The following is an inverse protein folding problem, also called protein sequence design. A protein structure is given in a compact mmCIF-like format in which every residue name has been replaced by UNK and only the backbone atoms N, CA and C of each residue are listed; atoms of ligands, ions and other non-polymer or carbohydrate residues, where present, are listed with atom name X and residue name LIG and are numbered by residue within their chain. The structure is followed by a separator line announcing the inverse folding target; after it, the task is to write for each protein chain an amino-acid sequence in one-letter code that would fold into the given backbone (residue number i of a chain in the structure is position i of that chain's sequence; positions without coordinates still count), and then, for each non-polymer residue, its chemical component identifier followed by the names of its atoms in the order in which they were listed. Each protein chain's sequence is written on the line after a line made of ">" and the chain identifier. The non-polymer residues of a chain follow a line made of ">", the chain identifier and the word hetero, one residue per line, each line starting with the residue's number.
data_IF_841180490816
#
_entry.id   IF_841180490816
#
_cell.length_a   1.000
_cell.length_b   1.000
_cell.length_c   1.000
_cell.angle_alpha   90.00
_cell.angle_beta   90.00
_cell.angle_gamma   90.00
#
_symmetry.space_group_name_H-M   'P 1'
#
loop_
_entity.id
_entity.type
_entity.pdbx_description
1 polymer ?
#
# COMPACT_ATOMS: atom_id res chain seq x y z
N UNK A 1 -20.98 -16.76 3.04
CA UNK A 1 -20.46 -15.18 2.12
C UNK A 1 -19.51 -14.90 3.05
N UNK A 2 -18.20 -14.82 2.44
CA UNK A 2 -17.22 -13.81 2.80
C UNK A 2 -17.06 -12.72 3.45
N UNK A 3 -16.56 -12.53 4.48
CA UNK A 3 -16.39 -10.83 4.76
C UNK A 3 -15.10 -10.25 4.36
N UNK A 4 -15.24 -8.68 3.93
CA UNK A 4 -13.87 -7.88 4.07
C UNK A 4 -12.50 -8.94 4.91
N UNK A 5 -12.85 -9.10 5.49
CA UNK A 5 -11.44 -9.71 7.01
C UNK A 5 -10.94 -11.13 6.33
N UNK A 6 -12.31 -11.61 6.45
CA UNK A 6 -12.01 -13.42 5.44
C UNK A 6 -11.40 -13.21 4.36
N UNK A 7 -11.89 -12.20 2.78
CA UNK A 7 -11.68 -11.99 1.87
C UNK A 7 -9.50 -11.62 1.81
N UNK A 8 -9.37 -10.91 2.61
CA UNK A 8 -7.86 -10.56 3.02
C UNK A 8 -7.30 -11.35 3.62
N UNK A 9 -7.66 -11.98 4.55
CA UNK A 9 -7.21 -13.38 5.32
C UNK A 9 -7.14 -14.73 4.17
N UNK A 10 -7.57 -14.45 3.07
CA UNK A 10 -7.41 -15.59 2.09
C UNK A 10 -6.37 -15.18 1.51
N UNK A 11 -6.10 -13.93 0.83
CA UNK A 11 -5.16 -13.43 -0.06
C UNK A 11 -3.87 -13.92 0.65
N UNK A 12 -3.76 -13.36 2.43
CA UNK A 12 -2.57 -13.79 2.90
C UNK A 12 -1.99 -15.32 2.39
N UNK A 13 -2.94 -15.98 1.90
CA UNK A 13 -2.03 -17.58 1.99
C UNK A 13 -1.24 -17.25 1.11
N UNK A 14 -1.35 -16.29 -0.15
CA UNK A 14 -0.31 -16.13 -1.54
C UNK A 14 0.36 -14.93 -1.32
N UNK A 15 0.03 -13.93 -0.60
CA UNK A 15 0.52 -12.71 -0.49
C UNK A 15 1.71 -12.62 0.71
N UNK A 16 2.65 -12.83 0.52
CA UNK A 16 4.01 -12.20 1.50
C UNK A 16 4.16 -10.98 1.76
N UNK A 17 4.20 -10.70 3.20
CA UNK A 17 4.11 -9.95 3.64
C UNK A 17 5.62 -9.42 4.30
N UNK A 18 6.06 -8.26 4.01
CA UNK A 18 7.26 -7.73 4.54
C UNK A 18 6.75 -6.72 6.02
N UNK A 19 7.74 -6.05 7.03
CA UNK A 19 8.11 -5.03 8.21
C UNK A 19 8.81 -4.02 7.53
N UNK A 20 8.48 -2.97 8.41
CA UNK A 20 8.79 -1.41 7.73
C UNK A 20 10.55 -1.48 7.92
N UNK A 21 11.28 -2.24 8.61
CA UNK A 21 12.49 -2.54 8.89
C UNK A 21 13.13 -2.85 8.01
N UNK A 22 12.23 -4.12 7.67
CA UNK A 22 12.73 -5.22 6.09
C UNK A 22 12.59 -4.23 4.85
N UNK A 23 11.86 -3.62 4.72
CA UNK A 23 11.79 -2.17 3.40
C UNK A 23 13.23 -1.22 3.54
N UNK A 24 13.56 -0.91 4.80
CA UNK A 24 14.43 0.04 4.79
C UNK A 24 15.74 -0.88 4.61
N UNK A 25 16.01 -1.99 4.67
CA UNK A 25 16.85 -2.56 4.76
C UNK A 25 17.15 -3.18 2.77
N UNK A 26 16.10 -3.43 2.67
CA UNK A 26 15.67 -3.75 1.08
C UNK A 26 16.02 -2.48 0.15
N UNK A 27 15.66 -1.42 0.51
CA UNK A 27 16.09 -0.31 -0.39
C UNK A 27 17.39 -0.06 -0.65
N UNK A 28 18.21 -0.22 0.86
CA UNK A 28 19.84 -0.21 0.32
C UNK A 28 20.37 -0.98 -0.28
N UNK A 29 19.99 -2.22 -0.40
CA UNK A 29 20.21 -3.66 -0.90
C UNK A 29 19.99 -3.33 -2.86
N UNK A 30 18.63 -3.15 -2.72
CA UNK A 30 18.19 -2.85 -4.10
C UNK A 30 17.52 -1.52 -4.62
N UNK A 31 17.98 -0.93 -5.49
CA UNK A 31 17.49 0.54 -5.82
C UNK A 31 16.86 0.39 -6.68
N UNK A 32 17.00 -0.50 -7.46
CA UNK A 32 15.64 -0.91 -8.47
C UNK A 32 14.48 -1.49 -7.78
N UNK A 33 14.16 -1.65 -6.83
CA UNK A 33 12.91 -2.35 -5.62
C UNK A 33 11.86 -1.04 -6.40
N UNK A 34 10.43 -1.57 -6.54
CA UNK A 34 9.62 -0.48 -7.22
C UNK A 34 8.79 -0.31 -5.38
N UNK A 35 8.42 0.61 -4.84
CA UNK A 35 7.51 0.80 -3.94
C UNK A 35 6.60 1.19 -4.22
N UNK A 36 5.20 0.40 -4.70
CA UNK A 36 4.12 0.97 -5.14
C UNK A 36 3.08 1.13 -4.24
N UNK A 37 2.52 2.46 -3.87
CA UNK A 37 1.53 2.89 -3.30
C UNK A 37 0.04 2.91 -3.99
N UNK A 38 -1.06 2.28 -3.49
CA UNK A 38 -1.90 1.65 -4.11
C UNK A 38 -3.27 2.62 -3.34
N UNK A 39 -2.82 3.72 -2.37
CA UNK A 39 -3.72 4.50 -1.64
C UNK A 39 -4.31 5.64 -3.16
N UNK A 40 -5.56 6.34 -2.72
CA UNK A 40 -5.66 7.60 -3.26
C UNK A 40 -5.14 8.73 -3.51
N UNK A 41 -5.04 9.46 -4.64
CA UNK A 41 -3.83 10.70 -5.32
C UNK A 41 -3.64 11.49 -4.18
N UNK A 42 -5.00 11.92 -3.00
CA UNK A 42 -5.27 12.77 -2.27
C UNK A 42 -4.27 12.80 -1.17
N UNK A 43 -4.26 11.35 -0.58
CA UNK A 43 -3.44 10.18 0.69
C UNK A 43 -2.02 10.18 0.30
N UNK A 44 -1.77 10.38 -1.14
CA UNK A 44 -0.57 10.11 -1.15
C UNK A 44 0.10 11.95 -1.38
N UNK A 45 -0.84 12.50 -1.83
CA UNK A 45 -0.04 14.17 -1.66
C UNK A 45 0.18 14.26 -0.40
N UNK A 46 -0.70 14.04 -0.16
CA UNK A 46 -0.71 14.44 1.82
C UNK A 46 1.17 13.66 2.46
N UNK A 47 0.86 12.74 2.13
CA UNK A 47 2.23 11.93 2.53
C UNK A 47 2.37 10.63 1.89
N UNK A 48 3.76 9.79 1.42
CA UNK A 48 4.02 9.17 1.12
C UNK A 48 5.17 8.94 1.59
N UNK A 49 5.95 7.16 1.23
CA UNK A 49 7.12 7.10 1.16
C UNK A 49 8.16 7.27 0.13
N UNK A 50 9.19 8.63 0.42
CA UNK A 50 9.79 9.03 -0.77
C UNK A 50 10.61 7.76 -2.19
N UNK A 51 10.23 8.30 -3.23
CA UNK A 51 10.48 7.56 -4.36
C UNK A 51 9.19 6.53 -4.99
N UNK A 52 8.02 6.45 -4.32
CA UNK A 52 6.51 5.90 -4.94
C UNK A 52 6.45 6.24 -5.85
N UNK A 53 5.90 5.23 -6.32
CA UNK A 53 4.82 5.20 -7.52
C UNK A 53 3.87 4.89 -6.70
N UNK A 54 2.78 6.57 -7.36
CA UNK A 54 1.13 6.08 -6.79
C UNK A 54 0.35 5.27 -7.95
N UNK A 55 -0.25 4.33 -7.59
CA UNK A 55 -1.42 3.99 -8.92
C UNK A 55 -2.46 3.62 -7.89
N UNK A 56 -3.53 4.23 -7.49
CA UNK A 56 -4.87 3.72 -7.35
C UNK A 56 -5.52 2.35 -7.08
N UNK A 57 -5.63 2.15 -6.37
CA UNK A 57 -5.94 0.06 -6.23
C UNK A 57 -7.35 0.02 -7.17
N UNK A 58 -8.31 1.01 -6.96
CA UNK A 58 -9.60 1.07 -8.10
C UNK A 58 -8.97 1.16 -10.08
N UNK A 59 -7.70 1.53 -10.34
CA UNK A 59 -7.16 1.43 -11.69
C UNK A 59 -6.23 0.40 -11.79
N UNK A 60 -5.94 -0.43 -10.64
CA UNK A 60 -4.42 -0.71 -10.80
C UNK A 60 -4.44 -2.26 -11.70
N UNK A 61 -5.53 -3.06 -12.25
CA UNK A 61 -5.06 -3.79 -13.24
C UNK A 61 -5.16 -3.86 -14.57
N UNK A 62 -6.29 -1.85 -14.71
CA UNK A 62 -5.58 -1.69 -16.13
C UNK A 62 -4.44 -0.96 -16.23
N UNK A 63 -3.64 -0.38 -15.06
CA UNK A 63 -3.15 0.59 -15.18
C UNK A 63 -1.57 -0.36 -15.38
N UNK A 64 -1.68 -2.12 -15.23
CA UNK A 64 -0.32 -2.37 -15.06
C UNK A 64 -0.60 -3.19 -16.39
N UNK A 65 -0.80 -2.74 -17.76
CA UNK A 65 -1.16 -3.50 -19.06
C UNK A 65 -1.13 -2.48 -19.98
N UNK A 66 -0.82 -2.69 -21.20
CA UNK A 66 0.00 -1.39 -22.22
C UNK A 66 -2.32 -1.20 -22.87
N UNK A 67 -2.01 -0.27 -23.57
CA UNK A 67 -3.30 -0.26 -24.32
C UNK A 67 -4.43 0.07 -23.33
N UNK A 68 -4.45 0.95 -22.21
CA UNK A 68 -5.24 1.11 -21.63
C UNK A 68 -5.25 3.14 -21.04
N UNK A 69 -6.07 3.68 -21.35
CA UNK A 69 -5.82 5.16 -20.74
C UNK A 69 -5.47 5.38 -18.92
N UNK A 70 -5.44 4.58 -18.33
CA UNK A 70 -4.72 4.17 -17.23
C UNK A 70 -2.96 3.50 -17.38
N UNK A 71 -2.97 3.12 -18.21
CA UNK A 71 -1.39 2.57 -18.58
C UNK A 71 -0.54 3.37 -17.62
N UNK A 72 0.35 2.68 -17.03
CA UNK A 72 1.33 3.17 -16.12
C UNK A 72 2.47 2.70 -16.94
N UNK A 73 3.25 3.29 -17.32
CA UNK A 73 4.35 3.01 -18.41
C UNK A 73 6.05 2.15 -17.30
N UNK A 74 5.86 2.55 -15.98
CA UNK A 74 7.03 2.34 -15.10
C UNK A 74 6.58 0.40 -14.26
N UNK A 75 5.12 0.82 -14.07
CA UNK A 75 4.38 -0.27 -13.66
C UNK A 75 4.41 -1.76 -14.60
N UNK A 76 4.51 -1.15 -16.02
CA UNK A 76 3.59 -2.55 -16.63
C UNK A 76 5.58 -3.13 -17.08
N UNK A 77 6.36 -2.30 -16.97
CA UNK A 77 7.51 -2.84 -17.34
C UNK A 77 8.01 -3.68 -15.88
N UNK A 78 7.37 -3.77 -14.88
CA UNK A 78 7.76 -4.07 -13.22
C UNK A 78 8.10 -5.16 -13.29
N UNK A 79 6.93 -5.99 -14.16
CA UNK A 79 6.53 -7.41 -13.98
C UNK A 79 7.90 -8.77 -13.10
N UNK A 80 9.55 -8.52 -13.59
CA UNK A 80 10.24 -9.01 -13.02
C UNK A 80 11.34 -8.39 -11.61
N UNK A 81 10.35 -7.04 -11.66
CA UNK A 81 11.06 -6.37 -10.52
C UNK A 81 10.75 -6.84 -9.32
N UNK A 82 11.04 -6.54 -7.87
CA UNK A 82 10.91 -6.55 -6.82
C UNK A 82 9.84 -5.29 -6.41
N UNK A 83 8.70 -5.46 -6.00
CA UNK A 83 7.80 -4.60 -5.70
C UNK A 83 7.19 -5.02 -4.32
N UNK A 84 7.45 -3.56 -3.24
CA UNK A 84 6.61 -3.42 -1.91
C UNK A 84 5.37 -2.96 -2.42
N UNK A 85 4.26 -3.61 -1.91
CA UNK A 85 3.00 -2.62 -2.40
C UNK A 85 2.41 -2.04 -1.07
N UNK A 86 2.33 -0.57 -0.99
CA UNK A 86 1.97 -0.10 0.62
C UNK A 86 0.45 0.26 0.30
N UNK A 87 -0.42 0.57 1.40
CA UNK A 87 -1.41 1.70 1.60
C UNK A 87 -1.62 2.01 2.60
N UNK A 88 -2.82 2.44 3.13
CA UNK A 88 -2.60 2.76 4.33
C UNK A 88 -2.69 2.29 6.03
N UNK A 89 -3.15 1.22 5.48
CA UNK A 89 -2.99 0.08 6.96
C UNK A 89 -2.68 -1.52 6.74
N UNK A 90 -2.23 -1.89 5.39
CA UNK A 90 -2.07 -3.28 5.12
C UNK A 90 -3.22 -4.12 4.12
N UNK A 91 -4.27 -3.78 4.48
CA UNK A 91 -5.68 -4.01 3.72
C UNK A 91 -5.75 -4.27 1.92
N UNK A 92 -5.24 -3.10 1.92
CA UNK A 92 -5.85 -2.63 0.20
C UNK A 92 -4.30 -3.11 -0.37
N UNK A 93 -3.13 -2.68 0.44
CA UNK A 93 -2.08 -3.54 -0.45
C UNK A 93 -1.97 -4.82 -0.51
N UNK A 94 -2.50 -5.72 0.58
CA UNK A 94 -2.76 -7.47 0.03
C UNK A 94 -3.55 -7.48 -0.64
N UNK A 95 -4.63 -7.05 -1.28
CA UNK A 95 -5.42 -7.30 -1.96
C UNK A 95 -4.92 -6.81 -3.62
N UNK A 96 -3.78 -5.93 -3.41
CA UNK A 96 -3.69 -5.23 -4.64
C UNK A 96 -2.72 -6.18 -5.05
N UNK A 97 -1.63 -6.71 -3.99
CA UNK A 97 -0.47 -7.70 -3.83
C UNK A 97 -0.72 -8.75 -4.99
N UNK A 98 -2.07 -9.52 -4.22
CA UNK A 98 -2.63 -10.44 -5.11
C UNK A 98 -2.86 -10.66 -6.26
N UNK A 99 -3.57 -9.35 -6.42
CA UNK A 99 -3.86 -9.26 -8.31
C UNK A 99 -2.74 -9.10 -9.01
N UNK A 100 -1.71 -8.50 -8.14
CA UNK A 100 -0.54 -8.33 -9.33
C UNK A 100 -0.15 -9.66 -9.40
N UNK A 101 -0.17 -10.49 -8.47
CA UNK A 101 0.69 -11.86 -8.45
C UNK A 101 -0.02 -12.75 -9.63
N UNK A 102 -1.62 -12.43 -9.57
CA UNK A 102 -2.53 -13.32 -10.54
C UNK A 102 -2.16 -12.77 -12.11
N UNK A 103 -2.00 -11.33 -11.85
CA UNK A 103 -1.31 -10.58 -13.30
C UNK A 103 0.08 -11.47 -14.04
N UNK A 104 0.28 -11.74 -13.50
CA UNK A 104 1.99 -12.61 -13.62
C UNK A 104 3.04 -11.63 -12.99
N UNK A 105 3.20 -10.91 -11.77
CA UNK A 105 4.17 -10.31 -11.06
C UNK A 105 4.82 -11.12 -10.38
N UNK A 106 5.99 -11.23 -10.53
CA UNK A 106 7.03 -11.77 -9.29
C UNK A 106 7.52 -12.36 -8.31
N UNK A 107 7.85 -11.28 -8.24
CA UNK A 107 8.69 -10.31 -6.93
C UNK A 107 7.48 -9.63 -5.91
N UNK A 108 6.38 -9.64 -5.67
CA UNK A 108 5.49 -8.87 -5.44
C UNK A 108 5.12 -9.21 -3.72
N UNK A 109 5.51 -8.09 -2.79
CA UNK A 109 5.05 -8.21 -1.39
C UNK A 109 4.22 -6.91 -1.05
N UNK A 110 3.45 -7.20 0.02
CA UNK A 110 2.52 -6.23 1.02
C UNK A 110 3.46 -5.86 1.94
N UNK A 111 3.68 -4.10 2.41
CA UNK A 111 4.23 -4.07 3.63
C UNK A 111 2.90 -4.12 4.60
N UNK A 112 3.37 -5.06 5.95
CA UNK A 112 2.42 -5.04 7.13
C UNK A 112 2.02 -3.74 7.80
N UNK A 113 0.97 -3.72 8.23
CA UNK A 113 0.44 -2.09 8.63
C UNK A 113 0.27 -1.23 7.40
N UNK A 114 0.96 -1.19 6.17
CA UNK A 114 1.28 0.06 5.57
C UNK A 114 1.51 0.92 5.90
N UNK A 115 1.46 2.18 5.72
CA UNK A 115 1.98 3.58 6.11
C UNK A 115 2.32 4.00 7.24
N UNK A 116 1.14 3.55 8.22
CA UNK A 116 0.97 3.80 9.41
C UNK A 116 1.82 2.65 9.90
N UNK A 117 1.83 1.55 9.56
CA UNK A 117 3.30 0.86 10.05
C UNK A 117 4.69 1.53 10.33
N UNK A 118 4.51 2.04 9.09
CA UNK A 118 5.87 2.63 8.49
C UNK A 118 6.40 4.12 9.50
N UNK A 119 4.73 4.81 9.46
CA UNK A 119 5.18 5.90 10.78
C UNK A 119 5.08 5.33 11.98
N UNK A 120 4.50 4.52 12.56
CA UNK A 120 4.69 3.41 13.98
C UNK A 120 6.56 3.49 14.15
N UNK A 121 7.00 3.20 13.41
CA UNK A 121 8.73 2.95 13.22
C UNK A 121 9.43 3.97 13.26
N UNK A 122 8.50 5.14 12.80
CA UNK A 122 9.63 7.04 12.82
C UNK A 122 10.38 6.62 11.68
N UNK A 123 9.74 5.84 10.46
CA UNK A 123 10.27 6.11 9.61
C UNK A 123 9.91 7.15 8.65
N UNK A 124 10.99 8.24 7.72
CA UNK A 124 10.42 9.21 7.48
C UNK A 124 9.02 8.77 6.15
N UNK A 125 8.52 10.35 5.84
CA UNK A 125 7.17 10.07 4.85
C UNK A 125 7.55 11.48 4.71
N UNK A 126 6.94 11.65 2.95
CA UNK A 126 6.90 13.25 2.64
C UNK A 126 6.11 13.42 1.56
N UNK A 127 6.09 15.10 1.93
CA UNK A 127 4.53 15.18 1.04
C UNK A 127 5.34 15.39 -0.42
N UNK A 128 3.84 15.64 -1.15
CA UNK A 128 4.15 16.33 -2.96
C UNK A 128 5.30 16.73 -3.44
N UNK A 129 5.68 17.78 -2.34
CA UNK A 129 6.75 18.72 -2.62
C UNK A 129 7.94 18.05 -2.28
N UNK A 130 7.65 16.80 -1.68
CA UNK A 130 9.37 15.79 -1.33
C UNK A 130 9.86 16.54 0.01
N UNK A 131 9.27 17.25 0.77
CA UNK A 131 9.55 17.87 2.06
C UNK A 131 8.80 16.80 2.89
N UNK A 132 9.56 16.28 4.00
CA UNK A 132 9.72 15.69 5.39
C UNK A 132 8.41 15.88 6.18
N UNK A 133 7.12 15.28 6.19
CA UNK A 133 6.20 15.98 7.14
C UNK A 133 6.39 15.26 8.26
N UNK A 134 5.72 16.07 9.48
CA UNK A 134 5.82 15.27 11.15
C UNK A 134 5.32 14.64 11.34
N UNK A 135 6.17 13.71 12.21
CA UNK A 135 5.61 12.53 12.89
C UNK A 135 3.94 12.71 13.60
N UNK A 136 3.87 14.04 14.41
CA UNK A 136 2.71 14.16 15.28
C UNK A 136 1.63 14.52 13.99
N UNK A 137 1.82 14.97 12.94
CA UNK A 137 0.74 15.06 12.32
C UNK A 137 0.50 13.85 11.48
N UNK A 138 1.23 13.08 10.86
CA UNK A 138 1.44 12.05 10.05
C UNK A 138 0.37 10.84 11.52
N UNK A 139 0.64 10.91 12.66
CA UNK A 139 -0.22 9.70 13.37
C UNK A 139 -1.74 10.62 13.88
N UNK A 140 -1.97 11.75 13.75
CA UNK A 140 -3.24 12.22 13.76
C UNK A 140 -4.15 12.18 12.30
N UNK A 141 -3.66 11.41 11.28
CA UNK A 141 -3.81 11.53 10.05
C UNK A 141 -4.46 9.90 10.02
N UNK A 142 -2.86 9.19 10.59
CA UNK A 142 -3.35 8.10 10.74
C UNK A 142 -4.65 7.06 11.31
N UNK A 143 -5.25 7.70 12.53
CA UNK A 143 -5.79 8.13 13.42
C UNK A 143 -7.38 7.69 12.76
N UNK A 144 -8.27 6.53 13.36
CA UNK A 144 -9.20 6.33 12.49
C UNK A 144 -10.58 7.15 13.62
N UNK A 145 -11.42 8.00 12.60
CA UNK A 145 -12.55 8.96 13.34
C UNK A 145 -13.41 8.38 12.42
N UNK A 146 -14.02 7.09 13.83
CA UNK A 146 -15.09 6.42 13.33
C UNK A 146 -16.42 7.04 14.23
N UNK A 147 -17.37 7.21 13.04
CA UNK A 147 -18.72 8.20 14.08
C UNK A 147 -19.45 6.84 14.78
N UNK A 148 -20.66 6.92 15.41
CA UNK A 148 -21.33 6.10 15.75
C UNK A 148 -22.21 4.92 15.17
N UNK A 149 -22.58 5.72 13.55
CA UNK A 149 -23.32 4.68 12.71
C UNK A 149 -22.32 3.81 11.85
N UNK A 150 -20.66 3.77 12.10
CA UNK A 150 -19.74 3.01 11.54
C UNK A 150 -19.54 1.97 12.79
N UNK A 151 -20.07 2.60 13.79
CA UNK A 151 -19.51 0.90 14.67
C UNK A 151 -20.15 -0.16 14.69
N UNK A 152 -20.41 -1.01 14.73
CA UNK A 152 -20.63 -2.38 15.24
C UNK A 152 -22.05 -2.09 15.56
N UNK A 153 -23.28 -2.68 15.88
CA UNK A 153 -24.20 -2.14 16.63
C UNK A 153 -24.16 -3.01 17.75
N UNK A 154 -24.18 -2.36 18.98
CA UNK A 154 -24.02 -3.46 20.51
C UNK A 154 -25.48 -4.25 20.35
N UNK A 155 -25.08 -5.47 20.58
CA UNK A 155 -25.98 -6.24 20.66
C UNK A 155 -26.72 -6.49 21.67
N UNK A 156 -28.04 -6.04 21.81
CA UNK A 156 -29.10 -6.14 22.66
C UNK A 156 -28.84 -7.22 23.39
N UNK A 157 -28.25 -7.41 25.05
CA UNK A 157 -28.49 -8.54 25.77
C UNK A 157 -29.60 -9.01 25.75
#
# INVERSE_FOLDING_TARGET
>A
MVRFIELVRHCLLDVREILPWDLVDRLKENPGLLILDVREPNEFDAMHIAGSLNVPRGILESACEWDFEETEPELVNARQREIVVVCRSGHRSILASHSLQVLGYENVVSLKSGLRGWNDYEEPLVNKAGEVVDPDFADQYFTAKLRADQMRPKRAS
#
